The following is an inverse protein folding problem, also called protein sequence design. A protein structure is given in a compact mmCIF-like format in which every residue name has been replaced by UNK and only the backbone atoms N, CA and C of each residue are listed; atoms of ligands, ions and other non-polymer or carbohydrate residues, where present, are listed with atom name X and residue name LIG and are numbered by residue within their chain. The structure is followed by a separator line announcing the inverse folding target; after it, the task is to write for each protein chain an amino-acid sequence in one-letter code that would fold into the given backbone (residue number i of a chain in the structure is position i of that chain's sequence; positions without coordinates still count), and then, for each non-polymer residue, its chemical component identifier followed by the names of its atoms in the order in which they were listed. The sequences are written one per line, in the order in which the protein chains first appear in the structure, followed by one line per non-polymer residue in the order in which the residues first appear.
data_IF_529787396232
#
_entry.id   IF_529787396232
#
_cell.length_a   1.000
_cell.length_b   1.000
_cell.length_c   1.000
_cell.angle_alpha   90.00
_cell.angle_beta   90.00
_cell.angle_gamma   90.00
#
_symmetry.space_group_name_H-M   'P 1'
#
loop_
_entity.id
_entity.type
_entity.pdbx_description
1 polymer ?
#
# COMPACT_ATOMS: atom_id res chain seq x y z
N UNK A 1 15.36 -1.32 12.41
CA UNK A 1 14.99 -0.80 11.40
C UNK A 1 14.68 -1.84 10.41
N UNK A 2 14.12 -1.82 9.02
CA UNK A 2 13.61 -1.61 8.06
C UNK A 2 14.76 -1.65 6.77
N UNK A 3 14.93 -2.41 5.99
CA UNK A 3 15.91 -2.21 4.78
C UNK A 3 15.23 -2.60 3.93
N UNK A 4 15.19 -1.91 2.92
CA UNK A 4 14.52 -2.04 1.09
C UNK A 4 15.71 -2.37 0.77
N UNK A 5 15.82 -3.50 -0.32
CA UNK A 5 16.15 -4.45 -0.98
C UNK A 5 15.70 -4.26 -2.59
N UNK A 6 15.93 -3.08 -3.25
CA UNK A 6 15.91 -3.18 -5.25
C UNK A 6 15.51 -4.70 -5.38
N UNK A 7 14.77 -5.62 -6.09
CA UNK A 7 14.94 -6.59 -6.76
C UNK A 7 15.09 -7.91 -5.92
N UNK A 8 14.80 -7.68 -4.82
CA UNK A 8 15.30 -8.82 -3.53
C UNK A 8 14.00 -8.58 -2.27
N UNK A 9 13.52 -7.61 -2.05
CA UNK A 9 12.60 -7.26 -1.04
C UNK A 9 13.10 -6.47 0.51
N UNK A 10 12.55 -7.25 1.21
CA UNK A 10 13.03 -6.07 2.69
C UNK A 10 13.54 -6.87 4.03
N UNK A 11 14.94 -6.42 3.97
CA UNK A 11 15.44 -6.69 5.74
C UNK A 11 14.24 -6.83 6.65
N UNK A 12 14.49 -7.87 7.68
CA UNK A 12 13.39 -7.15 8.76
C UNK A 12 14.36 -6.65 9.91
N UNK A 13 13.70 -6.18 10.92
CA UNK A 13 14.96 -5.43 11.79
C UNK A 13 15.00 -6.81 12.92
N UNK A 14 16.40 -6.52 13.95
CA UNK A 14 16.51 -7.02 15.00
C UNK A 14 17.31 -8.94 15.10
N UNK A 15 17.50 -8.71 13.20
CA UNK A 15 18.22 -10.07 12.55
C UNK A 15 16.80 -11.01 12.40
N UNK A 16 15.84 -10.71 12.42
CA UNK A 16 14.63 -11.47 12.15
C UNK A 16 14.68 -12.42 10.69
N UNK A 17 15.17 -11.73 9.77
CA UNK A 17 15.70 -12.19 8.21
C UNK A 17 15.60 -11.38 7.26
N UNK A 18 14.73 -12.08 6.16
CA UNK A 18 14.15 -11.18 5.10
C UNK A 18 13.02 -11.90 4.38
N UNK A 19 12.55 -10.73 4.61
CA UNK A 19 11.01 -10.84 3.53
C UNK A 19 11.67 -10.72 1.81
N UNK A 20 11.66 -11.75 0.97
CA UNK A 20 12.10 -12.04 -0.20
C UNK A 20 11.30 -12.38 -1.48
N UNK A 21 11.19 -11.28 -1.93
CA UNK A 21 9.61 -11.64 -3.45
C UNK A 21 9.91 -12.93 -4.02
N UNK A 22 9.35 -13.85 -4.12
CA UNK A 22 8.97 -14.73 -4.56
C UNK A 22 8.79 -16.21 -3.23
N UNK A 23 8.44 -15.36 -2.40
CA UNK A 23 8.37 -16.56 -1.41
C UNK A 23 6.94 -17.36 -1.01
N UNK A 24 6.43 -17.89 -0.98
CA UNK A 24 5.10 -18.34 -0.36
C UNK A 24 4.82 -18.03 0.64
N UNK A 25 3.15 -17.89 1.07
CA UNK A 25 2.62 -17.47 2.29
C UNK A 25 2.99 -17.98 3.34
N UNK A 26 3.24 -19.25 3.56
CA UNK A 26 3.49 -19.91 4.74
C UNK A 26 4.93 -19.28 5.15
N UNK A 27 5.86 -19.54 4.64
CA UNK A 27 7.44 -18.80 4.66
C UNK A 27 7.44 -17.48 4.71
N UNK A 28 6.38 -16.78 4.34
CA UNK A 28 6.24 -15.44 4.33
C UNK A 28 5.68 -15.30 5.82
N UNK A 29 4.63 -16.00 6.48
CA UNK A 29 4.04 -15.85 7.68
C UNK A 29 5.32 -16.29 8.90
N UNK A 30 5.62 -17.29 8.39
CA UNK A 30 6.73 -18.08 9.77
C UNK A 30 8.16 -16.61 9.95
N UNK A 31 8.58 -16.13 8.52
CA UNK A 31 9.06 -15.04 8.34
C UNK A 31 8.98 -14.00 9.72
N UNK A 32 7.82 -13.44 9.28
CA UNK A 32 6.86 -12.25 9.88
C UNK A 32 6.81 -12.48 11.52
N UNK A 33 6.05 -13.31 11.82
CA UNK A 33 6.21 -14.51 13.29
C UNK A 33 7.46 -13.88 14.05
N UNK A 34 8.79 -13.21 13.48
CA UNK A 34 9.80 -13.47 14.16
C UNK A 34 9.79 -11.87 14.49
N UNK A 35 8.97 -11.11 14.01
CA UNK A 35 8.68 -9.68 14.65
C UNK A 35 7.56 -9.62 15.76
N UNK A 36 6.73 -10.50 15.83
CA UNK A 36 5.43 -10.42 16.91
C UNK A 36 4.51 -11.20 16.10
N UNK A 37 3.63 -10.95 16.67
CA UNK A 37 1.87 -11.57 16.28
C UNK A 37 1.76 -11.26 14.48
N UNK A 38 1.65 -12.43 13.77
CA UNK A 38 0.94 -11.91 12.71
C UNK A 38 -0.54 -12.35 12.43
N UNK A 39 -1.21 -11.01 11.51
CA UNK A 39 -2.72 -11.04 11.52
C UNK A 39 -2.58 -12.01 10.10
N UNK A 40 -3.55 -12.31 9.65
CA UNK A 40 -3.54 -12.97 8.43
C UNK A 40 -4.95 -12.66 7.54
N UNK A 41 -4.97 -11.80 6.70
CA UNK A 41 -6.58 -11.22 6.16
C UNK A 41 -6.51 -11.94 4.81
N UNK A 42 -7.66 -12.27 4.36
CA UNK A 42 -8.14 -12.22 2.65
C UNK A 42 -8.11 -11.19 2.19
N UNK A 43 -7.50 -10.56 1.14
CA UNK A 43 -8.06 -9.25 0.50
C UNK A 43 -8.51 -9.62 -0.91
N UNK A 44 -9.55 -8.34 -0.83
CA UNK A 44 -10.13 -9.14 -2.51
C UNK A 44 -9.27 -9.26 -3.66
N UNK A 45 -8.13 -8.86 -3.77
CA UNK A 45 -7.64 -9.15 -4.74
C UNK A 45 -6.04 -9.71 -4.97
N UNK A 46 -5.89 -10.16 -3.50
CA UNK A 46 -5.37 -10.94 -3.22
C UNK A 46 -5.17 -11.91 -2.65
N UNK A 47 -4.34 -13.26 -3.07
CA UNK A 47 -4.55 -14.47 -2.58
C UNK A 47 -4.23 -15.13 -1.21
N UNK A 48 -3.26 -14.31 -0.56
CA UNK A 48 -3.44 -14.20 1.08
C UNK A 48 -2.81 -12.67 1.01
N UNK A 49 -2.90 -11.76 2.62
CA UNK A 49 -1.78 -11.05 3.14
C UNK A 49 -1.89 -11.23 4.19
N UNK A 50 -0.67 -11.00 4.84
CA UNK A 50 -0.06 -11.09 6.27
C UNK A 50 0.44 -9.54 6.83
N UNK A 51 -0.09 -9.54 8.03
CA UNK A 51 0.24 -8.46 9.03
C UNK A 51 0.94 -8.11 9.76
N UNK A 52 2.16 -7.67 10.34
CA UNK A 52 2.37 -7.60 12.01
C UNK A 52 3.01 -5.80 11.98
N UNK A 53 2.83 -5.78 13.58
CA UNK A 53 3.26 -4.36 13.82
C UNK A 53 4.68 -4.51 14.43
N UNK A 54 5.21 -3.80 14.38
CA UNK A 54 6.91 -3.31 14.68
C UNK A 54 7.44 -1.58 15.14
N UNK A 55 7.07 -1.63 16.50
CA UNK A 55 6.76 -0.56 17.09
C UNK A 55 5.84 0.72 16.72
N UNK A 56 6.03 1.81 15.75
CA UNK A 56 5.06 2.28 15.29
C UNK A 56 5.10 2.17 13.94
N UNK A 57 5.61 0.86 13.66
CA UNK A 57 5.10 0.67 12.20
C UNK A 57 4.55 -0.22 11.74
N UNK A 58 3.65 -0.66 11.19
CA UNK A 58 3.07 -1.58 10.46
C UNK A 58 3.19 -2.65 9.15
N UNK A 59 3.77 -3.58 9.14
CA UNK A 59 4.53 -3.90 7.65
C UNK A 59 3.31 -5.11 7.28
N UNK A 60 2.82 -5.08 5.88
CA UNK A 60 1.83 -5.90 5.12
C UNK A 60 2.55 -6.28 3.81
N UNK A 61 2.61 -7.89 3.87
CA UNK A 61 2.99 -8.89 3.16
C UNK A 61 2.03 -9.54 2.28
N UNK A 62 2.33 -9.15 0.97
CA UNK A 62 1.23 -9.33 0.23
C UNK A 62 1.33 -10.74 -1.50
N UNK A 63 0.86 -11.73 -1.89
CA UNK A 63 0.88 -12.23 -3.41
C UNK A 63 0.12 -11.16 -3.99
N UNK A 64 0.85 -11.24 -5.11
CA UNK A 64 -0.26 -10.43 -6.29
C UNK A 64 -1.39 -11.16 -6.75
N UNK A 65 -2.43 -11.11 -7.27
CA UNK A 65 -3.54 -11.86 -7.81
C UNK A 65 -4.19 -12.90 -7.17
N UNK A 66 -4.97 -13.29 -7.48
CA UNK A 66 -6.05 -14.82 -6.76
C UNK A 66 -5.86 -15.53 -8.40
N UNK A 67 -5.13 -15.31 -9.31
CA UNK A 67 -4.94 -16.06 -10.91
C UNK A 67 -3.92 -17.49 -10.40
N UNK A 68 -3.13 -17.68 -9.66
CA UNK A 68 -1.58 -18.59 -9.65
C UNK A 68 -2.29 -19.81 -8.51
N UNK A 69 -2.04 -20.87 -9.11
CA UNK A 69 -2.57 -21.72 -8.25
C UNK A 69 -1.15 -22.00 -6.84
N UNK A 70 -0.48 -21.23 -6.45
CA UNK A 70 0.85 -20.87 -5.94
C UNK A 70 1.05 -19.37 -5.33
N UNK A 71 0.76 -18.45 -5.39
CA UNK A 71 0.58 -17.27 -4.83
C UNK A 71 2.00 -17.00 -4.18
N UNK A 72 3.00 -16.29 -5.26
CA UNK A 72 3.94 -15.80 -4.32
C UNK A 72 4.11 -14.46 -3.72
N UNK A 73 4.96 -13.96 -3.20
CA UNK A 73 5.06 -12.82 -2.11
C UNK A 73 5.49 -11.79 -3.42
N UNK A 74 4.56 -10.05 -3.78
CA UNK A 74 5.22 -9.68 -4.53
C UNK A 74 4.76 -8.36 -3.80
N UNK A 75 4.07 -8.12 -3.23
CA UNK A 75 3.90 -6.51 -2.66
C UNK A 75 4.49 -6.65 -0.87
N UNK A 76 5.10 -5.51 -0.65
CA UNK A 76 5.34 -5.27 0.65
C UNK A 76 5.27 -3.73 1.27
N UNK A 77 4.28 -3.85 1.87
CA UNK A 77 3.70 -2.24 2.45
C UNK A 77 4.68 -2.01 3.95
N UNK A 78 5.16 -1.05 4.14
CA UNK A 78 5.44 -0.39 5.37
C UNK A 78 4.48 0.93 6.07
N UNK A 79 3.89 0.81 6.40
CA UNK A 79 3.09 2.22 7.16
C UNK A 79 3.13 2.38 8.63
N UNK A 80 2.70 3.67 8.34
CA UNK A 80 3.16 4.28 10.00
C UNK A 80 1.75 3.47 10.98
N UNK A 81 1.51 2.89 11.61
CA UNK A 81 0.88 2.64 12.75
C UNK A 81 -0.16 3.16 13.69
N UNK A 82 -1.27 3.02 13.10
CA UNK A 82 -2.10 4.00 14.06
C UNK A 82 -2.14 3.53 15.46
N UNK A 83 -2.14 4.36 16.05
CA UNK A 83 -2.28 3.94 18.11
C UNK A 83 -3.86 4.71 18.42
N UNK A 84 -4.31 3.87 18.18
CA UNK A 84 -5.87 4.33 19.29
C UNK A 84 -6.25 4.88 20.01
N UNK A 85 -4.96 5.10 20.85
CA UNK A 85 -4.91 5.41 22.30
C UNK A 85 -4.94 7.20 22.83
N UNK A 86 -5.06 7.68 21.63
CA UNK A 86 -6.04 9.20 21.64
C UNK A 86 -7.38 8.92 21.56
N UNK A 87 -8.40 9.52 22.71
CA UNK A 87 -9.88 9.45 22.75
C UNK A 87 -10.66 10.75 21.23
N UNK A 88 -10.84 10.03 19.87
CA UNK A 88 -11.14 10.57 19.31
C UNK A 88 -12.58 11.14 19.48
N UNK A 89 -12.35 12.57 20.24
CA UNK A 89 -13.78 13.59 20.72
C UNK A 89 -13.85 14.35 19.12
N UNK A 90 -14.79 13.41 18.29
CA UNK A 90 -15.07 13.82 17.25
C UNK A 90 -15.31 13.03 15.66
N UNK A 91 -16.49 12.75 15.28
CA UNK A 91 -16.60 12.43 13.99
C UNK A 91 -16.09 13.34 12.76
N UNK A 92 -14.88 12.93 12.34
CA UNK A 92 -14.10 13.55 11.03
C UNK A 92 -12.94 14.18 11.39
N UNK A 93 -11.74 13.37 11.94
CA UNK A 93 -11.14 13.87 11.68
C UNK A 93 -9.79 13.13 11.23
N UNK A 94 -9.51 14.20 10.52
CA UNK A 94 -7.95 14.05 9.28
C UNK A 94 -7.09 12.45 9.81
N UNK A 95 -6.69 11.92 8.52
CA UNK A 95 -5.42 10.92 8.79
C UNK A 95 -4.35 11.47 9.41
N UNK A 96 -4.15 10.95 10.64
CA UNK A 96 -3.00 12.44 11.56
C UNK A 96 -2.03 12.49 10.24
N UNK A 97 -1.68 13.57 10.26
CA UNK A 97 -0.79 14.74 9.83
C UNK A 97 0.61 14.16 10.51
N UNK A 98 1.39 12.74 10.34
CA UNK A 98 2.78 12.76 10.91
C UNK A 98 3.49 13.74 10.33
N UNK A 99 3.46 14.82 11.53
CA UNK A 99 4.65 15.71 12.05
C UNK A 99 5.79 15.51 12.69
N UNK A 100 6.11 14.65 12.44
CA UNK A 100 7.21 13.71 12.99
C UNK A 100 7.60 12.74 12.64
N UNK A 101 9.23 12.17 12.74
CA UNK A 101 9.96 10.95 12.29
C UNK A 101 9.48 9.57 12.97
N UNK A 102 9.63 8.40 12.05
CA UNK A 102 9.78 7.34 12.46
C UNK A 102 10.40 6.67 14.12
N UNK A 103 9.74 5.84 15.08
CA UNK A 103 10.39 5.25 15.89
C UNK A 103 11.48 4.39 15.13
N UNK A 104 10.87 4.32 14.11
CA UNK A 104 11.79 2.86 14.06
C UNK A 104 12.39 2.89 12.52
N UNK A 105 13.77 3.37 11.63
CA UNK A 105 14.18 3.73 10.42
C UNK A 105 13.66 2.71 9.38
N UNK A 106 13.32 2.93 8.09
CA UNK A 106 12.80 2.52 6.93
C UNK A 106 14.35 2.72 6.07
N UNK A 107 14.96 2.34 5.89
CA UNK A 107 16.32 2.21 5.13
C UNK A 107 16.30 2.46 3.35
N UNK A 108 16.45 3.23 2.51
CA UNK A 108 16.63 2.66 1.05
C UNK A 108 17.66 3.34 0.71
N UNK A 109 18.79 2.69 0.07
CA UNK A 109 20.18 3.42 0.05
C UNK A 109 20.64 4.54 0.76
N UNK A 110 20.45 4.01 1.66
CA UNK A 110 21.17 4.92 3.29
C UNK A 110 20.60 6.18 3.77
N UNK A 111 19.02 5.86 2.77
CA UNK A 111 17.89 6.89 3.26
C UNK A 111 16.82 6.29 4.47
N UNK A 112 16.57 7.14 5.20
CA UNK A 112 15.53 6.70 6.09
C UNK A 112 14.19 7.56 5.60
N UNK A 113 13.16 6.70 5.18
CA UNK A 113 11.91 7.11 4.44
C UNK A 113 10.99 7.64 5.33
N UNK A 114 11.41 7.34 5.90
CA UNK A 114 10.36 8.01 7.69
C UNK A 114 11.21 8.87 8.81
N UNK A 115 12.12 8.99 8.23
CA UNK A 115 13.22 10.32 8.93
C UNK A 115 13.10 11.25 8.93
N UNK A 116 12.64 12.14 7.61
CA UNK A 116 12.61 13.37 7.29
C UNK A 116 11.14 13.48 6.60
N UNK A 117 10.73 15.06 6.40
CA UNK A 117 9.85 15.32 5.66
C UNK A 117 9.44 14.84 4.35
N UNK A 118 8.68 14.42 3.86
CA UNK A 118 8.48 13.88 2.74
C UNK A 118 8.84 14.54 1.57
N UNK A 119 9.01 15.67 1.81
CA UNK A 119 9.56 16.75 0.47
C UNK A 119 11.16 16.67 0.16
N UNK A 120 11.69 16.44 1.50
CA UNK A 120 13.06 16.80 1.52
C UNK A 120 13.39 14.13 0.93
N UNK A 121 12.73 13.62 0.96
CA UNK A 121 12.62 12.57 0.63
C UNK A 121 12.60 12.40 -0.55
N UNK A 122 11.50 12.99 -1.01
CA UNK A 122 11.21 12.97 -2.65
C UNK A 122 12.52 13.92 -3.22
N UNK A 123 12.79 15.02 -2.67
CA UNK A 123 14.27 15.68 -3.76
C UNK A 123 15.37 14.86 -3.81
N UNK A 124 15.28 13.97 -2.42
CA UNK A 124 16.78 13.00 -2.67
C UNK A 124 16.45 12.12 -3.01
N UNK A 125 15.18 11.59 -3.90
CA UNK A 125 15.00 10.70 -4.19
C UNK A 125 15.30 10.72 -6.06
N UNK A 126 14.34 12.06 -6.04
CA UNK A 126 14.49 12.74 -7.87
C UNK A 126 16.17 12.79 -8.14
N UNK A 127 16.76 13.58 -6.80
CA UNK A 127 18.08 13.85 -7.61
C UNK A 127 18.87 12.38 -7.77
N UNK A 128 18.60 11.00 -7.16
CA UNK A 128 19.47 10.02 -7.29
C UNK A 128 19.07 9.14 -8.55
N UNK A 129 17.85 10.14 -9.60
CA UNK A 129 17.43 9.66 -11.01
C UNK A 129 16.15 9.17 -10.96
N UNK A 130 15.25 9.60 -11.59
CA UNK A 130 14.13 8.99 -12.16
C UNK A 130 14.28 8.09 -12.49
N UNK A 131 13.60 6.62 -11.91
CA UNK A 131 13.84 5.46 -12.10
C UNK A 131 14.41 4.50 -11.88
N UNK A 132 15.06 5.12 -10.74
CA UNK A 132 15.91 4.04 -9.86
C UNK A 132 15.15 3.01 -9.23
N UNK A 133 14.45 3.05 -8.87
CA UNK A 133 13.22 2.79 -7.79
C UNK A 133 11.81 2.21 -8.14
N UNK A 134 12.09 1.20 -9.42
CA UNK A 134 10.40 1.84 -10.36
C UNK A 134 9.59 0.78 -9.89
N UNK A 135 9.85 -0.09 -8.37
CA UNK A 135 9.40 -0.99 -7.82
C UNK A 135 8.81 -0.12 -6.33
N UNK A 136 9.36 0.82 -6.07
CA UNK A 136 8.99 1.72 -4.89
C UNK A 136 7.96 2.30 -5.30
N UNK A 137 7.03 2.68 -4.18
CA UNK A 137 5.68 3.61 -4.80
C UNK A 137 5.50 4.23 -3.15
N UNK A 138 4.94 6.05 -3.34
CA UNK A 138 5.58 6.62 -2.09
C UNK A 138 4.07 7.03 -2.28
N UNK A 139 3.14 6.73 -0.30
CA UNK A 139 1.96 7.19 -0.38
C UNK A 139 2.30 8.98 -0.17
N UNK A 140 1.32 9.35 -0.15
CA UNK A 140 0.89 11.35 -0.67
C UNK A 140 0.98 11.67 0.87
N UNK A 141 2.10 12.60 1.28
CA UNK A 141 1.93 13.23 2.74
C UNK A 141 0.87 14.15 2.53
N UNK A 142 0.54 14.89 3.60
CA UNK A 142 -0.06 16.33 4.07
C UNK A 142 1.40 17.24 3.74
N UNK A 143 1.50 18.11 3.14
CA UNK A 143 2.12 19.51 2.84
C UNK A 143 2.91 19.68 4.73
N UNK A 144 4.03 19.73 4.44
CA UNK A 144 4.93 20.04 5.36
C UNK A 144 5.08 18.45 6.47
N UNK A 145 4.75 17.31 6.05
CA UNK A 145 4.30 15.75 6.57
C UNK A 145 5.68 15.36 6.37
N UNK A 146 5.43 14.09 7.33
CA UNK A 146 6.52 12.85 6.56
C UNK A 146 5.49 11.43 6.01
N UNK A 147 6.09 10.76 5.33
CA UNK A 147 5.79 9.70 4.55
C UNK A 147 4.76 8.36 5.77
N UNK A 148 3.47 8.36 5.09
CA UNK A 148 2.67 7.83 5.86
C UNK A 148 3.00 6.23 5.66
N UNK A 149 2.97 6.21 4.30
CA UNK A 149 3.72 4.57 3.81
C UNK A 149 4.34 4.33 2.54
N UNK A 150 5.24 3.30 2.47
CA UNK A 150 5.98 3.31 1.32
C UNK A 150 5.70 1.82 1.22
N UNK A 151 5.30 1.42 -0.06
CA UNK A 151 4.98 0.08 -1.17
C UNK A 151 6.39 -0.39 -2.03
N UNK A 152 6.52 -1.82 -1.74
CA UNK A 152 7.84 -1.70 -2.56
C UNK A 152 7.19 -3.61 -3.02
N UNK A 153 7.43 -3.56 -3.98
CA UNK A 153 6.60 -4.43 -5.35
C UNK A 153 8.29 -5.13 -5.83
N UNK A 154 7.44 -6.97 -6.27
CA UNK A 154 8.84 -7.32 -7.50
C UNK A 154 8.52 -6.50 -8.61
N UNK A 155 9.18 -6.35 -9.32
CA UNK A 155 9.35 -6.06 -10.71
C UNK A 155 8.45 -7.31 -11.40
N UNK A 156 7.82 -6.83 -11.94
CA UNK A 156 6.86 -7.68 -12.84
C UNK A 156 7.72 -7.90 -14.79
N UNK A 157 8.56 -8.87 -14.65
CA UNK A 157 9.50 -9.67 -15.57
C UNK A 157 8.19 -9.54 -16.77
N UNK A 158 8.25 -9.35 -18.21
CA UNK A 158 7.43 -9.51 -18.83
C UNK A 158 8.01 -11.51 -19.53
N UNK A 159 7.40 -11.84 -19.01
CA UNK A 159 7.24 -13.16 -19.65
C UNK A 159 7.68 -13.58 -21.07
N UNK A 160 8.58 -14.64 -21.25
CA UNK A 160 8.82 -15.00 -22.45
C UNK A 160 7.73 -15.34 -23.20
N UNK A 161 6.88 -14.42 -24.25
CA UNK A 161 5.35 -14.91 -24.58
C UNK A 161 5.07 -13.66 -24.65
N UNK A 162 5.59 -12.09 -24.17
CA UNK A 162 5.03 -10.53 -24.30
C UNK A 162 5.41 -10.09 -25.38
N UNK A 163 5.32 -11.06 -26.24
CA UNK A 163 5.84 -10.37 -28.04
C UNK A 163 4.59 -10.71 -28.47
N UNK A 164 3.57 -10.06 -28.58
CA UNK A 164 2.07 -9.54 -29.79
C UNK A 164 1.06 -10.11 -28.57
N UNK A 165 0.75 -9.19 -27.87
CA UNK A 165 -0.47 -8.80 -27.51
C UNK A 165 -0.54 -7.73 -27.04
N UNK A 166 -0.97 -6.68 -27.65
CA UNK A 166 -1.73 -5.46 -26.78
C UNK A 166 -3.26 -5.66 -26.61
N UNK A 167 -3.12 -6.62 -25.36
CA UNK A 167 -4.45 -6.85 -25.30
C UNK A 167 -4.70 -7.40 -23.80
N UNK A 168 -5.01 -5.99 -22.44
CA UNK A 168 -5.80 -7.17 -21.62
C UNK A 168 -4.55 -7.22 -20.55
N UNK A 169 -3.84 -6.91 -19.67
CA UNK A 169 -3.33 -6.77 -18.21
C UNK A 169 -3.56 -5.40 -17.76
N UNK A 170 -5.03 -4.79 -18.19
CA UNK A 170 -5.11 -3.67 -17.24
C UNK A 170 -6.54 -4.10 -16.83
N UNK A 171 -6.36 -4.26 -15.47
CA UNK A 171 -7.18 -4.84 -14.72
C UNK A 171 -8.71 -4.65 -14.67
N UNK A 172 -9.52 -5.63 -14.70
CA UNK A 172 -10.70 -5.44 -15.29
C UNK A 172 -11.66 -4.60 -14.97
N UNK A 173 -12.01 -3.36 -15.28
CA UNK A 173 -12.91 -2.63 -14.75
C UNK A 173 -14.50 -3.11 -14.33
N UNK A 174 -15.08 -4.33 -15.00
CA UNK A 174 -16.16 -5.10 -14.50
C UNK A 174 -15.82 -5.78 -13.34
N UNK A 175 -14.38 -5.93 -12.79
CA UNK A 175 -14.28 -6.65 -11.47
C UNK A 175 -15.11 -5.68 -10.30
N UNK A 176 -15.00 -4.28 -10.65
CA UNK A 176 -15.37 -3.63 -9.79
C UNK A 176 -16.67 -2.82 -9.74
N UNK A 177 -17.37 -3.15 -10.79
CA UNK A 177 -18.48 -2.79 -10.89
C UNK A 177 -19.98 -2.90 -9.94
N UNK A 178 -19.69 -3.64 -8.81
CA UNK A 178 -20.68 -3.50 -7.85
C UNK A 178 -20.29 -2.21 -7.04
N UNK A 179 -19.25 -2.00 -7.13
CA UNK A 179 -19.10 -0.48 -6.21
C UNK A 179 -19.64 0.59 -6.58
N UNK A 180 -20.40 0.64 -7.85
CA UNK A 180 -21.42 1.68 -8.48
C UNK A 180 -22.64 1.59 -8.87
N UNK A 181 -23.02 -0.14 -8.48
CA UNK A 181 -24.65 -0.92 -8.96
C UNK A 181 -24.92 -1.38 -7.95
N UNK A 182 -24.66 -2.52 -7.15
CA UNK A 182 -25.45 -2.68 -6.28
C UNK A 182 -24.63 -2.72 -5.00
N UNK A 183 -23.62 -2.35 -4.69
CA UNK A 183 -22.96 -2.27 -3.53
C UNK A 183 -23.08 -0.17 -3.44
N UNK A 184 -23.59 -0.12 -4.31
CA UNK A 184 -23.24 1.53 -3.99
C UNK A 184 -23.70 1.97 -2.71
N UNK A 185 -24.23 2.10 -1.79
CA UNK A 185 -24.19 2.50 -0.58
C UNK A 185 -23.51 1.75 0.52
N UNK A 186 -22.56 1.04 0.50
CA UNK A 186 -21.32 0.73 1.24
C UNK A 186 -20.38 1.40 0.78
N UNK A 187 -20.43 2.48 -0.30
CA UNK A 187 -19.07 2.93 -0.56
C UNK A 187 -19.51 4.25 -0.17
N UNK A 188 -18.32 4.59 -0.17
CA UNK A 188 -17.92 5.94 0.09
C UNK A 188 -17.22 6.81 -1.04
N UNK A 189 -16.85 7.85 -1.55
CA UNK A 189 -15.37 8.69 -2.21
C UNK A 189 -14.84 9.74 -1.30
N UNK A 190 -13.64 9.77 -0.88
CA UNK A 190 -13.49 10.65 0.15
C UNK A 190 -12.26 11.80 -0.51
N UNK A 191 -12.93 13.24 -0.96
CA UNK A 191 -11.84 13.93 -1.66
C UNK A 191 -10.42 14.21 -0.76
N UNK A 192 -9.54 13.85 -1.70
CA UNK A 192 -8.06 14.32 -1.06
C UNK A 192 -7.39 15.67 -1.74
N UNK A 193 -6.32 16.52 -1.28
CA UNK A 193 -6.05 17.13 -1.92
C UNK A 193 -5.45 17.01 -3.62
N UNK A 194 -5.27 15.44 -3.92
CA UNK A 194 -4.75 15.70 -5.29
C UNK A 194 -5.77 14.18 -6.42
N UNK A 195 -7.45 14.18 -5.70
CA UNK A 195 -7.98 13.00 -6.16
C UNK A 195 -8.93 12.68 -5.06
N UNK A 196 -9.74 11.20 -5.67
CA UNK A 196 -10.68 10.65 -4.49
C UNK A 196 -9.82 9.53 -4.04
N UNK A 197 -10.32 9.07 -2.79
CA UNK A 197 -9.97 7.99 -2.11
C UNK A 197 -11.47 6.97 -2.13
N UNK A 198 -11.43 5.72 -2.24
CA UNK A 198 -12.50 4.99 -2.69
C UNK A 198 -12.18 4.33 -1.40
N UNK A 199 -13.59 4.13 -0.32
CA UNK A 199 -13.54 3.76 1.30
C UNK A 199 -15.03 3.24 1.58
N UNK A 200 -15.00 1.63 2.06
CA UNK A 200 -15.84 1.23 2.59
C UNK A 200 -16.59 1.95 3.24
N UNK A 201 -17.88 2.16 4.04
CA UNK A 201 -18.63 2.90 4.79
C UNK A 201 -18.44 1.67 6.25
N UNK A 202 -17.88 2.14 7.63
CA UNK A 202 -17.94 1.77 8.82
C UNK A 202 -16.86 1.27 9.13
N UNK A 203 -15.77 0.62 7.99
CA UNK A 203 -14.44 -0.08 8.12
C UNK A 203 -13.59 1.30 8.46
N UNK A 204 -11.91 0.99 9.12
CA UNK A 204 -11.06 1.47 9.34
C UNK A 204 -11.02 1.85 7.80
N UNK A 205 -9.82 3.09 7.45
CA UNK A 205 -9.76 2.99 5.87
C UNK A 205 -9.18 2.07 5.05
N UNK A 206 -9.46 0.82 4.76
CA UNK A 206 -8.52 0.13 4.56
C UNK A 206 -8.55 0.72 2.83
N UNK A 207 -6.71 1.54 2.96
CA UNK A 207 -6.49 1.45 1.32
C UNK A 207 -6.94 0.52 0.80
N UNK A 208 -8.24 0.85 -0.33
CA UNK A 208 -8.19 -0.55 -1.25
C UNK A 208 -7.52 -0.32 -2.32
N UNK A 209 -6.18 -0.44 -2.61
CA UNK A 209 -5.06 -0.23 -3.12
C UNK A 209 -5.23 -0.75 -4.63
N UNK A 210 -6.27 0.42 -5.60
CA UNK A 210 -6.20 -0.16 -6.85
C UNK A 210 -4.89 0.45 -7.72
N UNK A 211 -4.16 -0.89 -7.63
CA UNK A 211 -2.96 -0.79 -7.87
C UNK A 211 -2.83 0.12 -9.37
N UNK A 212 -3.34 0.55 -10.03
CA UNK A 212 -3.27 1.24 -10.84
C UNK A 212 -3.98 2.16 -11.03
N UNK A 213 -3.33 3.70 -11.39
CA UNK A 213 -4.24 5.14 -11.45
C UNK A 213 -5.19 5.28 -12.55
N UNK A 214 -4.86 4.91 -13.54
CA UNK A 214 -5.79 4.86 -14.71
C UNK A 214 -7.11 4.36 -14.53
N UNK A 215 -7.05 3.13 -13.81
CA UNK A 215 -8.19 2.51 -13.39
C UNK A 215 -8.96 3.13 -11.99
N UNK A 216 -8.54 3.38 -11.35
CA UNK A 216 -8.89 4.07 -9.93
C UNK A 216 -9.54 5.23 -10.91
N UNK A 217 -8.79 6.59 -11.51
CA UNK A 217 -9.45 7.42 -12.43
C UNK A 217 -11.18 6.85 -12.98
N UNK A 218 -10.76 5.55 -13.16
CA UNK A 218 -11.94 5.41 -14.03
C UNK A 218 -13.02 4.61 -12.89
N UNK A 219 -12.95 4.31 -12.07
CA UNK A 219 -13.63 3.25 -10.87
C UNK A 219 -14.13 5.05 -10.12
N UNK A 220 -13.65 6.03 -9.89
CA UNK A 220 -13.26 6.84 -9.55
C UNK A 220 -14.98 7.58 -10.72
N UNK A 221 -14.71 8.27 -11.69
CA UNK A 221 -15.38 8.62 -12.29
C UNK A 221 -17.21 7.68 -12.45
N UNK A 222 -16.98 6.76 -12.20
CA UNK A 222 -17.68 5.76 -12.74
C UNK A 222 -18.95 5.93 -11.17
N UNK A 223 -18.30 5.58 -10.43
CA UNK A 223 -18.79 5.97 -8.75
C UNK A 223 -19.26 7.07 -8.78
N UNK A 224 -18.78 8.39 -8.89
CA UNK A 224 -19.37 9.55 -9.47
C UNK A 224 -20.24 9.70 -10.27
N UNK A 225 -20.64 9.04 -11.40
CA UNK A 225 -21.79 9.58 -12.16
C UNK A 225 -23.24 8.65 -11.76
N UNK A 226 -22.79 7.27 -10.91
CA UNK A 226 -23.56 6.72 -10.52
C UNK A 226 -24.32 7.34 -8.83
N UNK A 227 -23.53 8.25 -8.70
CA UNK A 227 -23.78 9.18 -7.49
C UNK A 227 -23.39 8.65 -6.43
N UNK A 228 -22.13 7.70 -6.35
CA UNK A 228 -21.72 7.83 -4.86
C UNK A 228 -21.22 8.46 -3.67
N UNK A 229 -21.76 8.42 -2.91
CA UNK A 229 -21.94 9.50 -1.85
C UNK A 229 -20.33 9.79 -1.72
N UNK A 230 -20.30 11.20 -2.04
CA UNK A 230 -18.90 12.33 -1.75
C UNK A 230 -18.72 12.71 -0.49
N UNK A 231 -17.77 12.14 0.77
CA UNK A 231 -17.77 12.65 1.63
C UNK A 231 -16.31 13.61 1.71
N UNK A 232 -16.36 15.17 2.03
CA UNK A 232 -15.40 15.48 1.91
C UNK A 232 -14.01 14.36 3.32
N UNK A 233 -12.79 14.23 1.85
CA UNK A 233 -12.17 13.57 2.55
C UNK A 233 -11.44 14.55 4.04
N UNK A 234 -10.80 13.98 4.99
CA UNK A 234 -10.62 14.23 5.83
C UNK A 234 -9.40 15.68 6.02
#
# INVERSE_FOLDING_TARGET
MFELLPGVGVVLPDGAGTLRFGMDGDTTRETLARLGQVRVEGALDEAWTCTVQWGDLELTAGADGIDRSDPLLANVVLSRAWHPRRPTVGRGTRPPAWHGPAGVPVILDDIDLFGYPAAEVLEVLEVLGDGRYPELRLQPAAPGGYLPAVSFRAERRPGPGDRTQAGTDEPDLASYEAMWTTGRDQWQLEQTGSGYLIVMKGERPMYLLICHDTLADQITARMLAAGVEIVDGP
#
